data_IF_211431003899
#
_entry.id   IF_211431003899
#
_cell.length_a   1.000
_cell.length_b   1.000
_cell.length_c   1.000
_cell.angle_alpha   90.00
_cell.angle_beta   90.00
_cell.angle_gamma   90.00
#
_symmetry.space_group_name_H-M   'P 1'
#
loop_
_entity.id
_entity.type
_entity.pdbx_description
1 polymer ?
#
# COMPACT_ATOMS: atom_id res chain seq x y z
N UNK A 1 -65.05 -25.13 23.51
CA UNK A 1 -65.28 -24.10 23.71
C UNK A 1 -63.39 -23.49 23.56
N UNK A 2 -63.09 -22.49 22.28
CA UNK A 2 -62.09 -22.26 21.28
C UNK A 2 -60.41 -22.13 22.92
N UNK A 3 -59.35 -22.10 22.06
CA UNK A 3 -59.40 -21.54 20.37
C UNK A 3 -57.75 -22.31 20.16
N UNK A 4 -57.85 -22.56 18.72
CA UNK A 4 -56.88 -22.59 17.72
C UNK A 4 -55.69 -21.92 17.57
N UNK A 5 -55.00 -22.21 17.22
CA UNK A 5 -53.41 -20.83 17.01
C UNK A 5 -52.96 -21.87 15.98
N UNK A 6 -52.20 -21.48 14.94
CA UNK A 6 -51.50 -20.59 14.14
C UNK A 6 -50.86 -21.97 13.52
N UNK A 7 -50.66 -22.44 12.32
CA UNK A 7 -49.61 -22.53 11.37
C UNK A 7 -49.73 -22.14 10.17
N UNK A 8 -49.11 -20.56 9.87
CA UNK A 8 -49.82 -19.88 8.32
C UNK A 8 -48.11 -20.44 7.52
N UNK A 9 -48.40 -20.78 6.63
CA UNK A 9 -47.28 -20.79 5.33
C UNK A 9 -47.25 -19.76 4.78
N UNK A 10 -46.23 -19.34 4.73
CA UNK A 10 -45.69 -18.44 3.60
C UNK A 10 -44.42 -18.95 2.94
N UNK A 11 -44.59 -19.68 1.40
CA UNK A 11 -43.41 -19.34 0.59
C UNK A 11 -43.57 -17.83 0.26
N UNK A 12 -41.95 -17.25 0.53
CA UNK A 12 -41.02 -16.13 -0.86
C UNK A 12 -40.15 -16.23 -1.22
N UNK A 13 -40.10 -17.10 -2.58
CA UNK A 13 -38.85 -15.97 -3.03
C UNK A 13 -37.39 -16.29 -2.97
N UNK A 14 -36.78 -17.18 -3.40
CA UNK A 14 -35.81 -16.68 -3.48
C UNK A 14 -35.31 -15.92 -5.02
N UNK A 15 -34.91 -14.82 -4.74
CA UNK A 15 -34.26 -13.78 -5.57
C UNK A 15 -32.54 -13.85 -5.47
N UNK A 16 -31.81 -14.83 -5.97
CA UNK A 16 -30.34 -14.98 -5.41
C UNK A 16 -29.58 -13.31 -6.82
N UNK A 17 -28.76 -12.12 -6.60
CA UNK A 17 -27.50 -12.09 -6.78
C UNK A 17 -27.77 -11.01 -7.81
N UNK A 18 -26.55 -9.86 -7.85
CA UNK A 18 -26.44 -9.25 -8.52
C UNK A 18 -26.44 -7.53 -8.19
N UNK A 19 -25.50 -7.30 -7.34
CA UNK A 19 -24.67 -5.83 -6.88
C UNK A 19 -23.61 -5.77 -7.60
N UNK A 20 -23.85 -5.92 -8.89
CA UNK A 20 -22.59 -5.15 -9.69
C UNK A 20 -22.20 -3.60 -9.12
N UNK A 21 -21.36 -3.73 -7.82
CA UNK A 21 -21.11 -2.37 -7.10
C UNK A 21 -19.87 -1.85 -8.46
N UNK A 22 -21.00 -1.07 -9.48
CA UNK A 22 -20.16 0.18 -10.64
C UNK A 22 -19.12 0.86 -9.28
N UNK A 23 -17.84 0.46 -8.76
CA UNK A 23 -17.00 1.05 -8.26
C UNK A 23 -16.86 2.18 -9.19
N UNK A 24 -17.36 3.30 -9.18
CA UNK A 24 -17.81 4.93 -9.57
C UNK A 24 -16.10 5.26 -9.37
N UNK A 25 -15.72 5.71 -10.19
CA UNK A 25 -14.29 6.10 -10.40
C UNK A 25 -14.38 7.76 -9.64
N UNK A 26 -13.96 7.86 -8.42
CA UNK A 26 -14.16 9.12 -8.19
C UNK A 26 -13.41 10.11 -8.78
N UNK A 27 -14.51 11.16 -9.15
CA UNK A 27 -13.01 11.90 -9.73
C UNK A 27 -12.02 12.61 -8.64
N UNK A 28 -10.97 12.57 -9.26
CA UNK A 28 -9.73 12.99 -8.23
C UNK A 28 -9.90 14.26 -8.16
N UNK A 29 -9.82 15.01 -6.56
CA UNK A 29 -9.75 16.32 -6.62
C UNK A 29 -8.63 17.15 -7.21
N UNK A 30 -9.06 18.18 -7.73
CA UNK A 30 -7.89 19.27 -8.63
C UNK A 30 -6.74 19.52 -7.82
N UNK A 31 -6.90 19.79 -6.38
CA UNK A 31 -5.95 20.19 -5.10
C UNK A 31 -4.71 18.99 -5.07
N UNK A 32 -5.37 18.01 -5.05
CA UNK A 32 -4.52 16.36 -4.90
C UNK A 32 -3.49 16.47 -6.10
N UNK A 33 -4.26 16.63 -7.53
CA UNK A 33 -3.35 16.48 -8.50
C UNK A 33 -2.07 17.80 -8.90
N UNK A 34 -2.71 18.85 -8.45
CA UNK A 34 -1.76 20.44 -8.62
C UNK A 34 -0.70 19.94 -7.41
N UNK A 35 -1.21 19.34 -5.76
CA UNK A 35 -0.27 19.28 -4.92
C UNK A 35 1.21 18.27 -5.70
N UNK A 36 0.26 16.95 -6.40
CA UNK A 36 1.59 16.17 -6.82
C UNK A 36 2.07 16.84 -7.79
N UNK A 37 1.70 17.39 -9.04
CA UNK A 37 2.60 18.03 -9.94
C UNK A 37 3.66 19.18 -9.60
N UNK A 38 3.49 20.10 -8.16
CA UNK A 38 4.02 20.98 -7.34
C UNK A 38 4.86 20.25 -7.13
N UNK A 39 5.26 19.06 -6.72
CA UNK A 39 6.26 17.92 -5.64
C UNK A 39 7.06 17.18 -6.62
N UNK A 40 6.29 16.94 -7.91
CA UNK A 40 7.16 16.33 -8.68
C UNK A 40 6.67 16.64 -10.01
N UNK A 41 7.57 17.70 -10.41
CA UNK A 41 6.66 18.45 -12.17
C UNK A 41 7.98 17.48 -12.87
N UNK A 42 8.66 16.59 -13.06
CA UNK A 42 9.11 15.92 -13.65
C UNK A 42 8.49 14.49 -14.54
N UNK A 43 7.40 14.28 -13.14
CA UNK A 43 6.91 12.99 -13.54
C UNK A 43 6.08 12.38 -14.45
N UNK A 44 6.52 11.12 -14.67
CA UNK A 44 6.04 10.11 -16.51
C UNK A 44 5.02 9.18 -15.96
N UNK A 45 4.78 8.67 -16.43
CA UNK A 45 3.72 7.32 -16.64
C UNK A 45 2.84 7.45 -15.12
N UNK A 46 2.03 8.52 -15.12
CA UNK A 46 0.73 8.85 -13.60
C UNK A 46 -0.02 8.25 -14.12
N UNK A 47 -0.39 7.30 -12.99
CA UNK A 47 -1.33 6.34 -12.89
C UNK A 47 -1.99 6.79 -11.03
N UNK A 48 -2.80 7.09 -11.33
CA UNK A 48 -3.79 7.17 -10.02
C UNK A 48 -4.83 6.17 -9.53
N UNK A 49 -4.67 5.89 -8.13
CA UNK A 49 -5.52 4.84 -7.33
C UNK A 49 -6.31 5.26 -6.25
N UNK A 50 -7.59 5.89 -6.56
CA UNK A 50 -8.57 6.42 -5.16
C UNK A 50 -8.48 5.02 -4.15
N UNK A 51 -8.48 5.38 -2.85
CA UNK A 51 -8.71 4.80 -1.93
C UNK A 51 -10.07 5.24 -1.10
N UNK A 52 -10.48 4.84 -0.20
CA UNK A 52 -12.12 6.23 0.48
C UNK A 52 -11.32 7.41 1.27
N UNK A 53 -10.18 7.11 1.67
CA UNK A 53 -9.37 8.16 2.79
C UNK A 53 -7.99 9.00 2.06
N UNK A 54 -7.81 8.44 0.92
CA UNK A 54 -6.98 8.75 0.41
C UNK A 54 -6.25 8.49 -0.87
N UNK A 55 -5.19 9.27 -1.55
CA UNK A 55 -5.05 8.78 -3.19
C UNK A 55 -3.84 7.86 -3.16
N UNK A 56 -3.52 7.11 -3.97
CA UNK A 56 -2.23 6.68 -3.88
C UNK A 56 -2.03 7.04 -5.83
N UNK A 57 -0.83 7.63 -6.19
CA UNK A 57 -0.18 7.80 -7.20
C UNK A 57 1.08 6.80 -7.80
N UNK A 58 1.20 6.28 -8.76
CA UNK A 58 2.50 5.53 -9.25
C UNK A 58 3.00 6.37 -10.29
N UNK A 59 4.13 6.26 -10.37
CA UNK A 59 4.28 7.63 -11.54
C UNK A 59 6.18 7.18 -11.74
N UNK A 60 6.54 7.73 -12.96
CA UNK A 60 8.26 7.51 -13.19
C UNK A 60 8.65 8.93 -12.67
N UNK A 61 9.71 8.56 -12.12
CA UNK A 61 10.96 10.11 -12.08
C UNK A 61 12.42 10.03 -12.21
N UNK A 62 12.57 10.52 -13.34
CA UNK A 62 14.17 10.44 -13.46
C UNK A 62 14.22 8.97 -13.74
N UNK A 63 13.81 7.98 -14.81
CA UNK A 63 13.81 6.59 -15.05
C UNK A 63 13.59 5.72 -13.68
N UNK A 64 12.96 5.90 -12.32
CA UNK A 64 12.59 5.17 -11.39
C UNK A 64 11.17 5.39 -10.91
N UNK A 65 10.53 3.87 -10.38
CA UNK A 65 9.44 3.89 -10.12
C UNK A 65 9.16 4.48 -8.56
N UNK A 66 8.13 5.33 -8.65
CA UNK A 66 7.66 5.66 -7.06
C UNK A 66 6.25 5.73 -7.08
N UNK A 67 6.30 5.16 -6.03
CA UNK A 67 4.55 5.24 -5.44
C UNK A 67 4.52 6.58 -4.39
N UNK A 68 3.85 7.75 -4.15
CA UNK A 68 3.11 8.59 -3.24
C UNK A 68 1.69 8.48 -2.71
N UNK A 69 1.79 8.98 -1.79
CA UNK A 69 0.16 8.92 -0.39
C UNK A 69 0.18 10.74 -0.80
N UNK A 70 -1.17 11.02 -0.86
CA UNK A 70 -2.01 12.45 -0.70
C UNK A 70 -3.42 11.81 -0.12
N UNK A 71 -3.88 12.95 0.94
CA UNK A 71 -4.85 12.62 1.56
C UNK A 71 -5.81 13.98 0.73
N UNK A 72 -6.88 13.66 0.63
CA UNK A 72 -8.06 14.56 0.49
C UNK A 72 -7.86 15.78 0.00
N UNK A 73 -6.97 16.59 1.15
CA UNK A 73 -7.02 17.79 1.19
C UNK A 73 -5.26 18.38 0.63
N UNK A 74 -5.10 17.09 -0.83
CA UNK A 74 -3.48 17.86 -1.39
C UNK A 74 -2.51 17.42 -0.43
N UNK A 75 -2.24 16.87 1.37
CA UNK A 75 -1.16 17.19 1.97
C UNK A 75 -0.89 15.61 1.32
N UNK A 76 0.60 15.72 1.19
CA UNK A 76 1.36 14.65 0.92
C UNK A 76 1.55 13.98 1.78
N UNK A 77 1.65 12.56 2.27
CA UNK A 77 1.67 11.46 3.71
C UNK A 77 3.03 10.88 3.29
N UNK A 78 3.42 10.40 2.22
CA UNK A 78 4.47 9.29 2.07
C UNK A 78 5.13 9.14 0.45
N UNK A 79 5.63 9.05 0.39
CA UNK A 79 6.43 8.76 -0.66
C UNK A 79 7.42 7.42 -0.78
N UNK A 80 6.96 6.24 -1.67
CA UNK A 80 8.05 5.18 -1.70
C UNK A 80 8.77 5.06 -3.09
N UNK A 81 10.33 5.00 -3.38
CA UNK A 81 10.89 4.54 -4.28
C UNK A 81 11.89 3.52 -4.22
N UNK A 82 11.64 2.56 -5.25
CA UNK A 82 12.79 1.42 -5.28
C UNK A 82 13.76 1.90 -5.60
N UNK A 83 14.97 1.27 -4.51
CA UNK A 83 16.52 1.73 -4.36
C UNK A 83 17.22 -0.28 -4.82
N UNK A 84 18.11 0.34 -5.07
CA UNK A 84 19.31 -0.66 -4.93
C UNK A 84 19.93 -1.13 -3.21
N UNK A 85 20.57 -2.41 -3.57
CA UNK A 85 21.37 -2.80 -1.88
C UNK A 85 22.35 -2.23 -1.70
N UNK A 86 22.61 -1.39 -2.25
CA UNK A 86 24.44 -0.32 -1.97
C UNK A 86 23.54 0.98 -2.17
N UNK A 87 22.27 1.67 -1.94
CA UNK A 87 21.63 2.56 -1.98
C UNK A 87 20.78 2.23 0.01
N UNK A 88 21.14 1.23 0.65
CA UNK A 88 20.66 0.98 1.88
C UNK A 88 21.52 1.54 2.93
N UNK A 89 21.12 2.30 4.00
CA UNK A 89 21.97 2.78 5.34
C UNK A 89 22.57 1.44 5.80
N UNK A 90 23.76 1.35 6.30
CA UNK A 90 24.82 0.44 6.49
C UNK A 90 23.68 -0.18 7.71
N UNK A 91 23.58 0.59 9.48
CA UNK A 91 22.89 0.06 10.38
C UNK A 91 21.63 -0.48 9.29
N UNK A 92 20.91 -0.31 8.41
CA UNK A 92 19.61 -1.35 7.87
C UNK A 92 19.96 -2.30 7.72
N UNK A 93 21.09 -2.75 6.78
CA UNK A 93 21.71 -3.81 6.44
C UNK A 93 22.29 -4.48 7.73
N UNK A 94 23.10 -4.19 8.23
CA UNK A 94 23.26 -4.77 9.92
C UNK A 94 21.73 -5.20 10.69
N UNK A 95 20.97 -4.28 10.51
CA UNK A 95 19.62 -5.06 11.22
C UNK A 95 18.94 -6.09 10.35
N UNK A 96 18.94 -6.05 9.43
CA UNK A 96 18.84 -7.36 8.33
C UNK A 96 19.47 -8.30 8.26
N UNK A 97 20.47 -8.24 8.82
CA UNK A 97 21.92 -9.34 8.66
C UNK A 97 21.89 -10.20 10.02
N UNK A 98 21.13 -9.16 11.28
CA UNK A 98 20.40 -9.84 12.73
C UNK A 98 19.30 -10.92 12.42
N UNK A 99 18.32 -10.30 11.84
CA UNK A 99 17.19 -10.87 11.99
C UNK A 99 17.01 -12.27 10.89
N UNK A 100 15.70 -12.87 11.21
CA UNK A 100 15.88 -14.43 10.92
C UNK A 100 15.40 -14.41 9.34
N UNK A 101 15.46 -13.39 8.91
CA UNK A 101 15.42 -13.30 6.99
C UNK A 101 16.64 -12.55 6.53
N UNK A 102 17.95 -13.04 6.99
CA UNK A 102 19.64 -12.59 6.46
C UNK A 102 19.59 -13.74 5.21
N UNK A 103 19.27 -15.17 5.35
CA UNK A 103 19.32 -16.11 4.56
C UNK A 103 17.99 -15.95 3.09
N UNK A 104 17.34 -14.79 3.16
CA UNK A 104 16.18 -15.02 2.64
C UNK A 104 16.62 -14.04 0.95
N UNK A 105 16.42 -14.68 -0.15
CA UNK A 105 16.73 -14.08 -1.18
C UNK A 105 15.41 -12.19 -1.28
N UNK A 106 16.08 -11.14 -2.00
CA UNK A 106 15.64 -10.06 -1.66
C UNK A 106 14.87 -9.71 -3.50
N UNK A 107 13.65 -10.00 -2.99
CA UNK A 107 12.99 -9.34 -4.31
C UNK A 107 12.74 -8.03 -4.65
N UNK A 108 13.06 -7.15 -3.95
CA UNK A 108 13.15 -5.80 -3.94
C UNK A 108 12.87 -4.84 -2.89
N UNK A 109 13.65 -3.89 -2.93
CA UNK A 109 13.89 -2.61 -1.68
C UNK A 109 13.28 -1.12 -2.47
N UNK A 110 12.73 -0.74 -1.21
CA UNK A 110 12.44 0.26 -1.16
C UNK A 110 12.85 1.27 0.20
N UNK A 111 13.23 2.62 -0.61
CA UNK A 111 13.09 4.09 0.57
C UNK A 111 12.04 4.54 0.88
N UNK A 112 11.21 4.80 2.06
CA UNK A 112 10.09 5.29 2.42
C UNK A 112 10.53 6.59 2.53
N UNK A 113 9.74 7.62 2.55
CA UNK A 113 10.00 8.86 2.79
C UNK A 113 8.92 9.49 3.63
N UNK A 114 8.72 10.67 4.43
CA UNK A 114 7.41 10.73 5.26
C UNK A 114 7.81 12.46 5.65
N UNK A 115 6.56 13.25 5.73
CA UNK A 115 7.08 14.50 5.78
C UNK A 115 7.58 15.09 7.01
N UNK A 116 7.80 14.26 7.52
CA UNK A 116 8.46 14.58 9.02
C UNK A 116 9.90 14.59 9.21
N UNK A 117 10.34 14.41 7.55
CA UNK A 117 12.11 14.02 7.15
C UNK A 117 12.37 12.46 8.03
N UNK A 118 11.76 11.63 8.41
CA UNK A 118 11.73 10.34 8.32
C UNK A 118 12.23 9.62 7.42
N UNK A 119 12.92 8.99 7.18
CA UNK A 119 13.34 8.05 6.71
C UNK A 119 12.56 6.02 7.37
N UNK A 120 11.86 5.33 6.57
CA UNK A 120 11.70 3.95 6.83
C UNK A 120 12.10 2.82 5.23
N UNK A 121 12.59 2.24 5.39
CA UNK A 121 12.88 0.87 4.47
C UNK A 121 12.62 -0.08 4.23
N UNK A 122 11.47 -0.52 3.28
CA UNK A 122 11.05 -1.60 3.31
C UNK A 122 11.66 -2.73 2.31
N UNK A 123 12.24 -3.78 3.34
CA UNK A 123 12.62 -5.22 1.98
C UNK A 123 11.65 -5.60 1.94
N UNK A 124 11.38 -6.12 0.76
CA UNK A 124 10.38 -7.59 0.13
C UNK A 124 11.47 -9.01 0.29
N UNK A 125 11.21 -10.05 0.87
CA UNK A 125 12.32 -10.97 1.02
C UNK A 125 11.32 -12.55 0.60
N UNK A 126 11.86 -13.25 0.22
CA UNK A 126 11.10 -14.49 -0.47
C UNK A 126 12.39 -15.51 0.04
N UNK A 127 11.80 -16.46 0.83
CA UNK A 127 12.42 -18.22 0.72
C UNK A 127 11.83 -19.04 -0.39
N UNK A 128 10.57 -18.88 -0.41
CA UNK A 128 9.97 -19.57 -1.77
C UNK A 128 8.76 -18.87 -2.58
N UNK A 129 8.07 -19.04 -3.17
CA UNK A 129 6.94 -18.63 -3.71
C UNK A 129 5.77 -18.99 -3.03
N UNK A 130 5.94 -19.28 -2.03
CA UNK A 130 4.56 -19.21 -0.91
C UNK A 130 5.08 -18.75 0.30
N UNK A 131 6.37 -18.31 0.60
CA UNK A 131 6.91 -17.91 1.80
C UNK A 131 7.72 -16.22 1.20
N UNK A 132 7.01 -15.33 1.21
CA UNK A 132 7.42 -14.00 0.66
C UNK A 132 7.13 -13.00 2.12
N UNK A 133 7.85 -12.01 2.64
CA UNK A 133 7.82 -11.20 3.87
C UNK A 133 7.80 -9.87 3.12
N UNK A 134 7.20 -8.75 4.03
CA UNK A 134 7.19 -7.95 3.76
C UNK A 134 7.79 -7.17 4.94
N UNK A 135 8.97 -6.42 4.76
CA UNK A 135 9.61 -6.21 6.64
C UNK A 135 9.61 -4.36 6.51
N UNK A 136 9.49 -4.05 7.50
CA UNK A 136 10.29 -2.30 7.17
C UNK A 136 10.98 -2.35 8.46
N UNK A 137 11.94 -1.37 8.00
CA UNK A 137 12.91 -0.91 8.79
C UNK A 137 12.72 -0.07 9.47
N UNK A 138 13.40 0.88 10.88
CA UNK A 138 13.68 2.49 10.69
C UNK A 138 15.46 2.46 10.07
N UNK A 139 15.06 4.01 9.52
CA UNK A 139 16.70 4.20 9.47
C UNK A 139 17.86 3.66 10.33
N UNK A 140 17.50 2.98 11.90
CA UNK A 140 18.68 2.78 12.66
C UNK A 140 18.65 1.42 12.85
N UNK A 141 17.98 0.84 11.15
CA UNK A 141 18.17 -0.91 11.43
C UNK A 141 17.32 -1.44 12.55
N UNK A 142 15.87 -1.18 13.19
CA UNK A 142 15.11 -1.77 13.89
C UNK A 142 13.82 -2.26 13.05
N UNK A 143 13.56 -3.45 12.88
CA UNK A 143 12.76 -4.17 12.69
C UNK A 143 11.27 -3.23 13.31
N UNK A 144 10.37 -2.75 12.88
CA UNK A 144 9.07 -2.18 12.70
C UNK A 144 8.29 -3.04 12.51
N UNK A 145 8.25 -3.81 11.54
CA UNK A 145 6.54 -4.64 10.98
C UNK A 145 7.29 -5.36 9.94
N UNK A 146 6.59 -6.84 10.00
CA UNK A 146 7.27 -7.89 9.58
C UNK A 146 5.37 -8.63 9.03
N UNK A 147 5.19 -8.89 7.95
CA UNK A 147 4.23 -8.94 7.12
C UNK A 147 3.99 -9.86 6.53
N UNK A 148 2.98 -11.29 6.15
CA UNK A 148 2.95 -12.25 4.99
C UNK A 148 2.67 -11.68 3.76
N UNK A 149 3.02 -12.00 2.67
CA UNK A 149 2.38 -11.32 1.58
C UNK A 149 2.43 -12.73 0.64
N UNK A 150 1.19 -13.05 0.32
CA UNK A 150 0.81 -14.04 -0.54
C UNK A 150 0.41 -13.63 -1.88
#
# INVERSE_FOLDING_TARGET
MRPIILVTLMFVSFCRFGNQANAQIRKIPSVVTDAFKYKYRNAESVEWKDKLSHYIVYFHLDGRQFEASFRNDGTWTSSQKVIKKDELPGNVIDGWDKSKYADWDVDTLYELAFPDERHEYRLIVRKSDLNKRDLTFSEKGRLLKDKLTL
#
